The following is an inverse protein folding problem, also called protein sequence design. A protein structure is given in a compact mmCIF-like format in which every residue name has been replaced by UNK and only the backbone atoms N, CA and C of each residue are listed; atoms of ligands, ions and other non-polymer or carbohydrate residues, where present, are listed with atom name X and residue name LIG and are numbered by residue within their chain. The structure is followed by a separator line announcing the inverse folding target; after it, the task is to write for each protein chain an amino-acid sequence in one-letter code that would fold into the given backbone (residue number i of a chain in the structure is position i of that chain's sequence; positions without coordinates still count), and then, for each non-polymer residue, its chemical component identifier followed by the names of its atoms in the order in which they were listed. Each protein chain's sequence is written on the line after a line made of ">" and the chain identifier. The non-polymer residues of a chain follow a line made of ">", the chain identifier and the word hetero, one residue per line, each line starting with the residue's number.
data_IF_310760590890
#
_entry.id   IF_310760590890
#
_cell.length_a   1.000
_cell.length_b   1.000
_cell.length_c   1.000
_cell.angle_alpha   90.00
_cell.angle_beta   90.00
_cell.angle_gamma   90.00
#
_symmetry.space_group_name_H-M   'P 1'
#
loop_
_entity.id
_entity.type
_entity.pdbx_description
1 polymer ?
#
# COMPACT_ATOMS: atom_id res chain seq x y z
N UNK A 1 14.69 8.66 34.13
CA UNK A 1 15.24 8.36 32.86
C UNK A 1 14.44 7.01 31.48
N UNK A 2 13.31 6.66 32.44
CA UNK A 2 12.75 5.57 31.58
C UNK A 2 11.59 5.66 30.89
N UNK A 3 10.45 7.07 31.26
CA UNK A 3 9.97 7.63 30.31
C UNK A 3 10.44 7.45 29.09
N UNK A 4 11.30 8.58 28.97
CA UNK A 4 12.14 8.64 27.66
C UNK A 4 11.98 6.99 26.85
N UNK A 5 12.24 6.39 27.50
CA UNK A 5 12.81 4.83 26.66
C UNK A 5 11.62 4.20 26.19
N UNK A 6 10.12 4.47 27.17
CA UNK A 6 8.83 3.74 27.12
C UNK A 6 8.25 4.94 25.72
N UNK A 7 8.31 6.28 25.88
CA UNK A 7 7.92 6.63 24.77
C UNK A 7 8.60 6.37 23.52
N UNK A 8 9.87 6.30 23.13
CA UNK A 8 10.70 5.85 22.11
C UNK A 8 10.22 4.75 21.48
N UNK A 9 10.37 3.97 22.57
CA UNK A 9 9.52 1.98 22.17
C UNK A 9 7.98 2.11 21.46
N UNK A 10 7.32 2.84 22.31
CA UNK A 10 5.89 2.73 21.97
C UNK A 10 6.32 3.58 20.49
N UNK A 11 6.78 4.76 20.14
CA UNK A 11 6.78 5.49 18.68
C UNK A 11 7.39 4.27 17.78
N UNK A 12 8.62 3.14 17.66
CA UNK A 12 9.11 2.44 17.44
C UNK A 12 7.91 1.45 16.69
N UNK A 13 7.71 1.14 17.59
CA UNK A 13 6.18 0.39 17.37
C UNK A 13 4.84 1.13 16.70
N UNK A 14 4.81 1.53 16.51
CA UNK A 14 3.66 2.56 15.85
C UNK A 14 4.27 2.38 14.36
N UNK A 15 5.45 3.20 14.60
CA UNK A 15 5.96 3.05 12.86
C UNK A 15 5.98 1.94 12.50
N UNK A 16 6.47 0.79 12.67
CA UNK A 16 6.74 -0.35 12.36
C UNK A 16 5.35 -0.94 12.16
N UNK A 17 4.54 -1.01 12.89
CA UNK A 17 2.81 -1.08 12.69
C UNK A 17 2.51 -0.60 10.87
N UNK A 18 2.20 0.44 10.68
CA UNK A 18 2.16 1.18 9.61
C UNK A 18 3.39 0.53 8.40
N UNK A 19 4.62 0.03 8.67
CA UNK A 19 5.75 -0.39 7.21
C UNK A 19 4.68 -1.84 6.50
N UNK A 20 4.05 -2.46 7.33
CA UNK A 20 3.31 -3.68 6.74
C UNK A 20 2.58 -3.35 5.55
N UNK A 21 1.50 -2.42 5.80
CA UNK A 21 0.15 -2.10 4.87
C UNK A 21 1.02 -1.54 3.86
N UNK A 22 1.75 -0.55 3.79
CA UNK A 22 2.54 0.02 2.98
C UNK A 22 2.91 -0.48 1.92
N UNK A 23 4.17 -1.59 2.41
CA UNK A 23 4.38 -2.76 1.90
C UNK A 23 3.54 -3.57 1.29
N UNK A 24 2.81 -4.00 1.76
CA UNK A 24 2.07 -5.02 0.79
C UNK A 24 1.17 -4.33 -0.10
N UNK A 25 1.09 -2.85 -0.07
CA UNK A 25 0.29 -2.31 -1.30
C UNK A 25 1.44 -2.39 -2.12
N UNK A 26 2.44 -1.67 -2.13
CA UNK A 26 3.41 -2.06 -3.07
C UNK A 26 4.09 -3.13 -3.68
N UNK A 27 4.08 -4.48 -2.97
CA UNK A 27 4.29 -5.51 -3.49
C UNK A 27 3.18 -5.89 -4.32
N UNK A 28 2.00 -6.01 -3.98
CA UNK A 28 0.31 -6.18 -4.65
C UNK A 28 0.62 -5.36 -5.88
N UNK A 29 0.50 -4.37 -6.23
CA UNK A 29 1.06 -2.95 -7.06
C UNK A 29 2.10 -3.98 -7.79
N UNK A 30 3.24 -3.90 -7.65
CA UNK A 30 4.23 -4.02 -8.47
C UNK A 30 4.52 -5.61 -9.09
N UNK A 31 4.39 -6.69 -8.09
CA UNK A 31 4.51 -8.36 -8.12
C UNK A 31 3.26 -8.91 -8.81
N UNK A 32 1.90 -8.57 -8.25
CA UNK A 32 0.76 -8.98 -8.82
C UNK A 32 0.41 -8.00 -9.81
N UNK A 33 0.11 -6.85 -9.94
CA UNK A 33 -0.56 -5.85 -10.76
C UNK A 33 0.27 -5.70 -12.23
N UNK A 34 1.38 -4.98 -12.05
CA UNK A 34 2.70 -5.21 -12.80
C UNK A 34 3.44 -6.06 -13.45
N UNK A 35 3.23 -7.52 -12.84
CA UNK A 35 3.66 -8.74 -12.75
C UNK A 35 5.66 -8.33 -13.26
N UNK A 36 6.40 -7.03 -12.36
CA UNK A 36 7.71 -6.53 -11.92
C UNK A 36 7.57 -6.04 -13.20
N UNK A 37 7.03 -5.34 -14.19
CA UNK A 37 7.69 -4.77 -15.76
C UNK A 37 6.74 -3.59 -15.07
N UNK A 38 7.77 -2.39 -15.01
CA UNK A 38 7.50 -0.72 -15.50
C UNK A 38 9.09 -0.31 -16.24
N UNK A 39 8.60 -0.52 -17.31
CA UNK A 39 10.02 0.11 -18.07
C UNK A 39 9.43 0.94 -18.92
N UNK A 40 9.87 1.59 -20.05
CA UNK A 40 9.14 2.56 -20.89
C UNK A 40 8.35 3.38 -20.60
N UNK A 41 7.13 3.41 -21.60
CA UNK A 41 6.10 4.39 -21.12
C UNK A 41 5.64 4.30 -19.99
N UNK A 42 5.30 3.37 -19.41
CA UNK A 42 5.45 3.22 -17.99
C UNK A 42 6.00 4.00 -16.93
N UNK A 43 7.11 3.90 -17.01
CA UNK A 43 7.95 4.77 -15.89
C UNK A 43 7.85 6.03 -16.36
N UNK A 44 7.90 6.59 -17.70
CA UNK A 44 7.63 8.27 -18.05
C UNK A 44 6.63 8.95 -17.21
N UNK A 45 5.28 7.93 -17.57
CA UNK A 45 4.16 8.19 -16.98
C UNK A 45 3.86 8.66 -15.23
N UNK A 46 5.05 7.63 -14.31
CA UNK A 46 5.34 7.93 -13.27
C UNK A 46 6.10 9.18 -12.93
N UNK A 47 6.62 9.37 -13.73
CA UNK A 47 7.05 11.57 -13.92
C UNK A 47 6.35 12.03 -14.48
N UNK A 48 5.38 11.54 -15.15
CA UNK A 48 4.04 12.51 -15.53
C UNK A 48 2.90 13.39 -14.78
N UNK A 49 3.18 14.76 -14.43
CA UNK A 49 2.39 15.11 -13.54
C UNK A 49 1.09 15.20 -13.56
N UNK A 50 0.84 14.83 -15.12
CA UNK A 50 -0.34 14.71 -15.60
C UNK A 50 -0.98 13.50 -16.39
N UNK A 51 0.01 12.49 -16.23
CA UNK A 51 0.04 11.29 -16.68
C UNK A 51 -1.47 10.17 -15.98
N UNK A 52 -1.40 9.14 -15.76
CA UNK A 52 -2.16 8.03 -15.62
C UNK A 52 -2.25 7.87 -14.19
N UNK A 53 -1.17 8.35 -13.39
CA UNK A 53 -0.59 8.05 -12.15
C UNK A 53 -1.23 9.24 -11.35
N UNK A 54 -1.12 10.48 -12.23
CA UNK A 54 -1.85 11.70 -11.06
C UNK A 54 -3.10 11.30 -10.47
N UNK A 55 -2.63 12.11 -9.29
CA UNK A 55 -3.55 12.29 -8.01
C UNK A 55 -3.25 11.32 -6.80
N UNK A 56 -4.50 10.92 -6.54
CA UNK A 56 -4.60 9.97 -5.14
C UNK A 56 -4.72 8.84 -5.18
N UNK A 57 -4.33 7.63 -5.33
CA UNK A 57 -4.78 6.49 -5.16
C UNK A 57 -5.35 6.05 -4.10
N UNK A 58 -6.96 6.56 -4.01
CA UNK A 58 -7.63 6.01 -2.49
C UNK A 58 -7.93 4.32 -2.66
N UNK A 59 -7.71 3.75 -3.31
CA UNK A 59 -7.49 2.11 -3.31
C UNK A 59 -6.31 1.80 -2.11
N UNK A 60 -5.05 2.15 -2.56
CA UNK A 60 -4.03 2.11 -1.81
C UNK A 60 -4.25 2.81 -0.23
N UNK A 61 -4.73 3.85 -0.19
CA UNK A 61 -4.98 4.73 1.08
C UNK A 61 -6.46 3.96 1.96
N UNK A 62 -7.10 3.41 1.61
CA UNK A 62 -8.11 2.50 2.57
C UNK A 62 -7.57 1.16 2.36
N UNK A 63 -6.51 0.35 1.74
CA UNK A 63 -6.21 -0.38 1.79
C UNK A 63 -4.83 -0.51 3.53
N UNK A 64 -4.28 0.44 3.16
CA UNK A 64 -3.11 1.01 4.07
C UNK A 64 -3.55 1.33 5.54
N UNK A 65 -5.01 1.75 5.70
CA UNK A 65 -5.40 2.49 6.53
C UNK A 65 -6.13 0.92 7.33
N UNK A 66 -6.91 0.03 7.05
CA UNK A 66 -7.22 -1.53 6.99
C UNK A 66 -5.98 -2.13 7.80
N UNK A 67 -5.05 -2.10 6.89
CA UNK A 67 -4.16 -2.66 7.33
C UNK A 67 -3.45 -2.20 8.86
N UNK A 68 -3.15 -1.36 8.54
CA UNK A 68 -2.93 -0.57 9.98
C UNK A 68 -3.92 -0.82 11.12
N UNK A 69 -5.00 -0.81 11.05
CA UNK A 69 -6.26 -1.33 11.78
C UNK A 69 -5.44 -2.46 12.65
N UNK A 70 -5.66 -3.52 11.62
CA UNK A 70 -5.43 -4.48 11.98
C UNK A 70 -3.85 -4.96 12.31
N UNK A 71 -2.91 -4.35 12.07
CA UNK A 71 -1.61 -4.01 13.01
C UNK A 71 -1.45 -3.36 14.41
N UNK A 72 -2.68 -2.87 14.71
CA UNK A 72 -2.65 -2.46 15.78
C UNK A 72 -3.15 -3.07 16.70
N UNK A 73 -4.04 -4.38 16.31
CA UNK A 73 -4.38 -5.30 17.35
C UNK A 73 -3.74 -6.05 17.86
N UNK A 74 -2.70 -6.12 17.49
CA UNK A 74 -1.44 -7.08 17.92
C UNK A 74 -0.02 -6.51 17.06
N UNK A 75 0.79 -5.58 17.98
CA UNK A 75 1.77 -4.98 16.86
C UNK A 75 3.04 -6.08 17.07
N UNK A 76 3.17 -7.20 17.84
CA UNK A 76 4.02 -7.97 17.54
C UNK A 76 4.01 -9.06 16.57
N UNK A 77 3.19 -8.68 15.90
CA UNK A 77 2.76 -9.98 14.84
C UNK A 77 2.34 -9.06 13.68
N UNK A 78 2.23 -7.60 13.70
CA UNK A 78 1.46 -7.10 13.01
C UNK A 78 1.87 -7.15 11.68
N UNK A 79 2.84 -6.88 11.21
CA UNK A 79 3.64 -7.31 10.04
C UNK A 79 3.48 -8.17 9.05
N UNK A 80 2.54 -9.58 9.35
CA UNK A 80 1.91 -10.72 9.02
C UNK A 80 0.99 -10.28 8.90
N UNK A 81 0.28 -10.14 9.93
CA UNK A 81 -1.39 -10.42 10.25
C UNK A 81 -1.97 -8.66 9.32
N UNK A 82 -1.30 -7.89 8.73
CA UNK A 82 -1.60 -6.80 8.15
C UNK A 82 -1.04 -6.89 6.91
N UNK A 83 -0.14 -7.72 6.43
CA UNK A 83 0.48 -8.11 5.19
C UNK A 83 -0.60 -8.09 4.17
N UNK A 84 -1.11 -9.46 4.32
CA UNK A 84 -1.39 -10.54 3.38
C UNK A 84 -3.26 -9.77 3.28
N UNK A 85 -4.05 -9.20 4.83
CA UNK A 85 -5.40 -8.67 4.31
C UNK A 85 -5.33 -7.56 3.29
N UNK A 86 -4.74 -6.63 3.76
CA UNK A 86 -3.99 -5.66 3.03
C UNK A 86 -3.53 -5.25 1.56
N UNK A 87 -2.31 -6.15 1.18
CA UNK A 87 -3.04 -7.00 0.07
C UNK A 87 -4.00 -7.26 -0.69
N UNK A 88 -5.27 -7.64 -0.18
CA UNK A 88 -6.60 -8.29 -0.52
C UNK A 88 -7.06 -7.20 -0.53
N UNK A 89 -7.30 -6.20 0.21
CA UNK A 89 -8.50 -5.00 -0.31
C UNK A 89 -7.74 -4.13 -1.21
N UNK A 90 -6.46 -3.54 -1.34
CA UNK A 90 -5.88 -3.16 -2.09
C UNK A 90 -5.92 -4.17 -3.79
N UNK A 91 -5.95 -5.30 -3.88
CA UNK A 91 -6.40 -5.39 -5.25
C UNK A 91 -7.92 -5.57 -5.41
N UNK A 92 -8.59 -5.80 -4.29
CA UNK A 92 -10.36 -5.93 -4.11
C UNK A 92 -10.44 -4.56 -5.44
N UNK A 93 -10.22 -3.57 -4.40
CA UNK A 93 -10.25 -1.92 -4.13
C UNK A 93 -9.82 -1.40 -5.44
N UNK A 94 -8.60 -1.40 -5.83
CA UNK A 94 -7.83 -1.75 -7.36
C UNK A 94 -8.80 -2.19 -8.58
N UNK A 95 -9.32 -3.74 -8.20
CA UNK A 95 -10.43 -4.13 -9.49
C UNK A 95 -12.08 -3.21 -9.29
N UNK A 96 -12.32 -2.84 -8.10
CA UNK A 96 -13.80 -2.56 -8.47
C UNK A 96 -14.39 -1.18 -7.84
N UNK A 97 -12.93 -0.05 -7.53
CA UNK A 97 -13.80 0.86 -7.50
C UNK A 97 -13.02 2.25 -9.12
N UNK A 98 -14.39 2.60 -9.12
CA UNK A 98 -13.95 3.24 -10.19
C UNK A 98 -12.70 4.64 -10.39
N UNK A 99 -12.81 5.31 -9.35
CA UNK A 99 -12.23 6.30 -9.17
C UNK A 99 -10.58 6.13 -9.55
N UNK A 100 -10.20 4.90 -9.17
CA UNK A 100 -9.17 4.19 -9.53
C UNK A 100 -8.84 3.70 -10.37
N UNK A 101 -9.73 3.65 -11.96
CA UNK A 101 -9.68 3.43 -13.49
C UNK A 101 -8.28 3.52 -14.09
N UNK A 102 -7.91 5.04 -13.53
CA UNK A 102 -6.52 5.51 -13.73
C UNK A 102 -5.24 4.55 -13.59
N UNK A 103 -5.24 4.42 -12.55
CA UNK A 103 -4.27 3.65 -11.91
C UNK A 103 -4.18 2.19 -12.13
N UNK A 104 -5.12 1.75 -12.79
CA UNK A 104 -5.14 -0.02 -13.25
C UNK A 104 -4.56 0.06 -14.52
N UNK A 105 -3.72 1.48 -15.01
CA UNK A 105 -3.60 1.25 -16.86
C UNK A 105 -1.73 0.62 -16.78
N UNK A 106 -1.62 0.05 -17.61
CA UNK A 106 -0.20 -0.62 -17.77
C UNK A 106 -0.65 -1.71 -17.09
N UNK A 107 -1.83 -2.39 -15.89
CA UNK A 107 -1.38 -3.31 -14.70
C UNK A 107 -2.63 -5.02 -15.75
N UNK A 108 -2.21 -5.83 -15.00
CA UNK A 108 -3.12 -6.54 -15.32
C UNK A 108 -4.57 -6.58 -15.17
N UNK A 109 -4.98 -5.44 -14.82
CA UNK A 109 -6.22 -5.20 -14.24
C UNK A 109 -7.19 -4.50 -15.53
N UNK A 110 -5.96 -3.89 -16.33
CA UNK A 110 -6.27 -2.98 -17.70
C UNK A 110 -7.50 -3.80 -18.25
N UNK A 111 -8.84 -2.81 -19.14
CA UNK A 111 -9.27 -4.13 -19.69
C UNK A 111 -9.51 -2.90 -20.51
#
# INVERSE_FOLDING_TARGET
>A
NDSSAAGLDMFVKIYTAFFGPIFAVLITDYYIMHRGKIEGEKLDDLYNDKGNHAGVNWAAIIATAVGAVIGLINVDISFFTATIPTGLVYYFCMKKMPSCGRFRKGTSLEK
#
